data_IF_162524108148
#
_entry.id   IF_162524108148
#
_cell.length_a   1.000
_cell.length_b   1.000
_cell.length_c   1.000
_cell.angle_alpha   90.00
_cell.angle_beta   90.00
_cell.angle_gamma   90.00
#
_symmetry.space_group_name_H-M   'P 1'
#
loop_
_entity.id
_entity.type
_entity.pdbx_description
1 polymer ?
#
# COMPACT_ATOMS: atom_id res chain seq x y z
N UNK A 1 35.81 8.78 -19.64
CA UNK A 1 36.76 9.86 -20.26
C UNK A 1 35.71 10.26 -21.36
N UNK A 2 35.77 10.80 -22.36
CA UNK A 2 34.78 11.49 -23.53
C UNK A 2 34.52 10.01 -24.38
N UNK A 3 33.84 10.03 -24.97
CA UNK A 3 33.52 9.04 -26.37
C UNK A 3 34.50 9.40 -27.34
N UNK A 4 35.81 8.63 -27.78
CA UNK A 4 35.87 8.46 -29.21
C UNK A 4 35.35 7.95 -30.29
N UNK A 5 35.59 8.87 -31.16
CA UNK A 5 34.90 8.68 -32.87
C UNK A 5 36.09 8.01 -32.90
N UNK A 6 35.57 7.02 -34.12
CA UNK A 6 36.67 5.96 -35.15
C UNK A 6 36.50 6.96 -36.71
N UNK A 7 38.01 7.50 -36.57
CA UNK A 7 37.63 8.34 -38.03
C UNK A 7 37.47 7.34 -38.74
N UNK A 8 36.65 7.99 -40.11
CA UNK A 8 36.45 6.42 -41.23
C UNK A 8 37.35 7.17 -42.36
N UNK A 9 37.28 8.03 -42.62
CA UNK A 9 38.70 9.39 -43.81
C UNK A 9 37.54 9.68 -44.39
N UNK A 10 37.72 10.18 -45.62
CA UNK A 10 37.00 10.61 -46.68
C UNK A 10 36.67 9.89 -47.20
N UNK A 11 35.35 9.61 -47.87
CA UNK A 11 34.94 9.09 -49.11
C UNK A 11 35.50 9.24 -50.67
N UNK A 12 35.59 8.12 -51.11
CA UNK A 12 35.10 6.53 -51.14
C UNK A 12 36.27 5.91 -50.57
N UNK A 13 37.27 6.44 -50.41
CA UNK A 13 38.54 5.67 -50.34
C UNK A 13 39.45 5.52 -48.37
N UNK A 14 38.32 6.19 -47.98
CA UNK A 14 38.29 5.92 -46.70
C UNK A 14 39.85 6.90 -46.22
N UNK A 15 40.51 7.74 -47.21
CA UNK A 15 42.06 8.42 -46.90
C UNK A 15 42.17 9.26 -45.78
N UNK A 16 42.78 8.88 -44.84
CA UNK A 16 42.91 9.96 -43.46
C UNK A 16 42.09 9.31 -42.32
N UNK A 17 41.56 7.86 -42.39
CA UNK A 17 41.03 7.16 -41.52
C UNK A 17 42.17 6.70 -40.42
N UNK A 18 41.45 6.44 -39.30
CA UNK A 18 42.03 5.62 -38.17
C UNK A 18 42.60 4.23 -39.05
N UNK A 19 44.34 4.17 -38.20
CA UNK A 19 44.41 2.38 -38.58
C UNK A 19 43.77 1.65 -37.86
N UNK A 20 43.71 0.14 -38.25
CA UNK A 20 42.92 -1.30 -37.39
C UNK A 20 43.27 -0.88 -36.25
N UNK A 21 45.10 -0.57 -35.79
CA UNK A 21 45.26 -0.67 -34.37
C UNK A 21 44.86 0.45 -33.86
N UNK A 22 44.71 2.10 -34.62
CA UNK A 22 44.00 3.14 -33.26
C UNK A 22 42.53 2.61 -33.32
N UNK A 23 41.67 2.21 -34.38
CA UNK A 23 40.83 1.90 -34.00
C UNK A 23 40.44 0.92 -33.03
N UNK A 24 41.01 -0.18 -32.79
CA UNK A 24 40.83 -1.01 -31.78
C UNK A 24 41.25 -0.84 -30.48
N UNK A 25 42.20 0.09 -30.63
CA UNK A 25 42.29 0.73 -29.52
C UNK A 25 41.58 1.53 -28.64
N UNK A 26 40.70 2.37 -29.83
CA UNK A 26 39.69 3.46 -29.36
C UNK A 26 38.26 2.47 -28.86
N UNK A 27 38.17 1.33 -29.73
CA UNK A 27 37.08 0.37 -29.07
C UNK A 27 37.09 -0.52 -27.57
N UNK A 28 38.45 -0.18 -27.43
CA UNK A 28 38.53 -1.22 -25.73
C UNK A 28 38.55 -0.20 -25.03
N UNK A 29 39.01 1.09 -25.03
CA UNK A 29 39.05 2.28 -24.07
C UNK A 29 37.38 2.37 -23.57
N UNK A 30 36.82 2.46 -24.90
CA UNK A 30 35.26 2.40 -24.66
C UNK A 30 34.90 1.44 -24.17
N UNK A 31 34.88 0.46 -24.38
CA UNK A 31 34.20 -0.84 -23.94
C UNK A 31 34.75 -0.79 -22.40
N UNK A 32 35.93 -0.72 -21.81
CA UNK A 32 36.40 -0.91 -20.70
C UNK A 32 35.59 0.66 -19.50
N UNK A 33 35.16 1.16 -20.61
CA UNK A 33 34.93 2.87 -19.64
C UNK A 33 32.92 2.20 -19.31
N UNK A 34 32.41 1.39 -20.87
CA UNK A 34 31.26 0.97 -20.27
C UNK A 34 31.17 0.07 -18.88
N UNK A 35 31.81 -0.82 -19.35
CA UNK A 35 32.08 -1.62 -18.11
C UNK A 35 32.13 -1.34 -16.69
N UNK A 36 33.04 -0.24 -17.02
CA UNK A 36 33.27 0.37 -14.99
C UNK A 36 32.36 1.13 -15.12
N UNK A 37 31.66 1.97 -15.34
CA UNK A 37 30.26 2.39 -15.41
C UNK A 37 29.31 1.91 -14.67
N UNK A 38 28.59 0.92 -15.58
CA UNK A 38 27.45 -0.49 -14.97
C UNK A 38 27.94 -1.67 -13.65
N UNK A 39 29.62 -1.18 -13.70
CA UNK A 39 29.83 -1.92 -12.60
C UNK A 39 29.66 -0.71 -11.22
N UNK A 40 29.59 0.83 -11.45
CA UNK A 40 29.80 1.67 -10.44
C UNK A 40 28.15 1.75 -10.33
N UNK A 41 27.44 1.00 -10.53
CA UNK A 41 25.62 1.04 -10.58
C UNK A 41 25.63 0.81 -9.34
N UNK A 42 25.14 1.24 -7.99
CA UNK A 42 24.46 0.90 -6.72
C UNK A 42 22.88 -0.27 -7.32
N UNK A 43 22.67 -1.36 -6.38
CA UNK A 43 22.15 -2.77 -6.73
C UNK A 43 20.96 -2.22 -6.61
N UNK A 44 19.94 -0.96 -6.94
CA UNK A 44 18.70 -0.17 -7.17
C UNK A 44 19.05 -0.09 -8.51
N UNK A 45 20.14 0.53 -9.03
CA UNK A 45 20.17 1.26 -10.86
C UNK A 45 19.90 0.28 -11.74
N UNK A 46 20.11 -1.31 -11.52
CA UNK A 46 20.36 -2.42 -12.27
C UNK A 46 18.71 -3.55 -11.52
N UNK A 47 17.65 -2.68 -10.99
CA UNK A 47 17.01 -3.41 -10.70
C UNK A 47 15.16 -3.03 -11.40
N UNK A 48 14.15 -3.94 -11.79
CA UNK A 48 13.41 -3.77 -12.80
C UNK A 48 12.38 -2.94 -11.08
N UNK A 49 11.91 -1.79 -11.82
CA UNK A 49 10.97 -1.39 -10.75
C UNK A 49 9.26 -2.32 -10.88
N UNK A 50 8.79 -2.14 -9.53
CA UNK A 50 7.41 -2.71 -9.23
C UNK A 50 7.61 -3.01 -7.67
N UNK A 51 6.30 -4.17 -7.37
CA UNK A 51 5.93 -5.12 -6.64
C UNK A 51 6.35 -5.81 -6.11
N UNK A 52 7.19 -6.42 -7.17
CA UNK A 52 7.01 -8.14 -6.55
C UNK A 52 8.71 -8.59 -6.15
N UNK A 53 9.01 -9.18 -5.16
CA UNK A 53 10.45 -9.45 -4.66
C UNK A 53 11.46 -9.66 -5.33
N UNK A 54 12.42 -8.35 -4.79
CA UNK A 54 13.69 -8.34 -5.80
C UNK A 54 13.89 -6.70 -6.66
N UNK A 55 12.51 -6.47 -6.93
CA UNK A 55 12.29 -4.51 -7.15
C UNK A 55 12.71 -3.87 -6.56
N UNK A 56 13.42 -2.84 -7.68
CA UNK A 56 13.11 -1.04 -6.66
C UNK A 56 11.31 -0.42 -6.54
N UNK A 57 11.32 -0.18 -5.62
CA UNK A 57 10.08 0.43 -5.45
C UNK A 57 9.93 1.86 -5.87
N UNK A 58 8.33 2.06 -6.71
CA UNK A 58 8.14 3.38 -6.97
C UNK A 58 8.46 4.16 -5.80
N UNK A 59 8.36 6.01 -6.23
CA UNK A 59 7.74 6.78 -5.18
C UNK A 59 6.07 6.31 -5.49
N UNK A 60 5.20 5.90 -3.89
CA UNK A 60 4.14 6.04 -4.16
C UNK A 60 3.45 4.68 -4.71
N UNK A 61 4.26 3.46 -4.66
CA UNK A 61 3.48 2.13 -5.36
C UNK A 61 2.33 2.06 -4.24
N UNK A 62 1.00 1.29 -5.10
CA UNK A 62 0.11 0.64 -3.97
C UNK A 62 0.71 -0.57 -3.39
N UNK A 63 1.16 0.08 -2.49
CA UNK A 63 1.70 -0.86 -1.06
C UNK A 63 0.72 -1.30 -0.61
N UNK A 64 0.48 -2.29 0.18
CA UNK A 64 0.15 -3.55 1.18
C UNK A 64 -0.18 -2.76 2.86
N UNK A 65 -0.25 -1.58 3.02
CA UNK A 65 -1.56 -0.92 3.58
C UNK A 65 -1.19 0.80 3.30
N UNK A 66 -2.96 0.92 2.80
CA UNK A 66 -3.67 2.18 2.60
C UNK A 66 -3.88 3.18 3.82
N UNK A 67 -2.00 3.35 4.29
CA UNK A 67 -1.82 3.79 4.82
C UNK A 67 -1.74 5.27 5.43
N UNK A 68 -2.64 6.04 5.43
CA UNK A 68 -2.91 7.32 5.85
C UNK A 68 -4.42 7.48 6.83
N UNK A 69 -5.68 7.09 6.00
CA UNK A 69 -6.85 6.46 6.31
C UNK A 69 -7.86 5.45 5.79
N UNK A 70 -8.14 5.13 6.82
CA UNK A 70 -9.60 3.97 6.26
C UNK A 70 -10.47 4.66 4.98
N UNK A 71 -10.62 6.25 5.20
CA UNK A 71 -11.36 6.83 4.17
C UNK A 71 -10.92 7.20 2.86
N UNK A 72 -10.01 6.51 2.67
CA UNK A 72 -9.02 6.57 1.00
C UNK A 72 -9.88 5.41 0.65
N UNK A 73 -10.38 4.54 0.76
CA UNK A 73 -10.85 3.04 0.04
C UNK A 73 -12.46 3.64 0.18
N UNK A 74 -13.10 3.54 -0.50
CA UNK A 74 -14.08 3.77 -1.28
C UNK A 74 -15.65 3.04 -0.52
N UNK A 75 -15.83 4.11 0.55
CA UNK A 75 -17.19 3.54 1.03
C UNK A 75 -17.15 2.77 2.79
N UNK A 76 -15.60 3.26 3.15
CA UNK A 76 -14.97 3.86 4.45
C UNK A 76 -15.72 5.17 4.85
N UNK A 77 -16.04 5.32 5.97
CA UNK A 77 -17.07 6.51 6.51
C UNK A 77 -17.18 6.86 7.96
N UNK A 78 -17.83 7.74 8.38
CA UNK A 78 -18.60 8.08 9.56
C UNK A 78 -19.83 7.36 9.67
N UNK A 79 -20.59 7.04 10.66
CA UNK A 79 -21.40 6.46 10.81
C UNK A 79 -22.41 7.03 11.69
N UNK A 80 -23.68 7.48 11.74
CA UNK A 80 -24.80 8.03 12.54
C UNK A 80 -26.36 7.16 12.93
N UNK A 81 -25.89 6.72 13.80
CA UNK A 81 -27.99 6.23 13.85
C UNK A 81 -28.44 7.40 14.91
N UNK A 82 -29.94 7.57 14.25
CA UNK A 82 -31.13 8.28 14.57
C UNK A 82 -32.19 7.40 14.53
N UNK A 83 -33.24 7.97 15.08
CA UNK A 83 -34.36 7.70 15.35
C UNK A 83 -34.56 7.39 14.10
N UNK A 84 -35.65 5.75 13.32
CA UNK A 84 -35.83 5.42 12.12
C UNK A 84 -34.86 5.20 11.23
N UNK A 85 -33.43 5.49 11.59
CA UNK A 85 -32.12 4.49 10.94
C UNK A 85 -32.22 3.27 10.84
N UNK A 86 -31.96 2.48 9.81
CA UNK A 86 -32.05 1.12 9.70
C UNK A 86 -30.73 0.04 9.76
N UNK A 87 -30.52 -0.58 10.47
CA UNK A 87 -29.43 -1.74 10.50
C UNK A 87 -28.41 -1.01 11.58
N UNK A 88 -28.99 -0.14 12.54
CA UNK A 88 -27.79 0.42 13.50
C UNK A 88 -27.84 -0.97 14.45
N UNK A 89 -27.13 -1.08 16.05
CA UNK A 89 -27.46 -2.31 16.52
C UNK A 89 -28.63 -2.51 17.14
N UNK A 90 -28.92 -3.88 17.58
CA UNK A 90 -30.25 -4.14 17.99
C UNK A 90 -30.52 -2.80 19.70
N UNK A 91 -31.66 -2.54 20.09
CA UNK A 91 -32.07 -1.87 20.99
C UNK A 91 -31.12 -0.83 21.39
N UNK A 92 -30.75 -0.01 19.93
CA UNK A 92 -30.17 1.30 20.19
C UNK A 92 -30.72 2.26 19.14
N UNK A 93 -31.29 3.36 19.62
CA UNK A 93 -31.83 4.55 18.65
C UNK A 93 -30.47 5.48 18.18
N UNK A 94 -29.60 6.10 19.02
CA UNK A 94 -28.76 6.68 18.61
C UNK A 94 -27.28 5.96 18.97
N UNK A 95 -26.41 6.34 17.80
CA UNK A 95 -24.76 5.47 17.65
C UNK A 95 -24.01 6.67 17.02
N UNK A 96 -22.66 6.48 17.26
CA UNK A 96 -22.22 6.66 16.35
C UNK A 96 -20.80 6.28 16.23
N UNK A 97 -20.01 6.28 14.90
CA UNK A 97 -18.74 5.23 14.71
C UNK A 97 -18.44 5.55 13.52
N UNK A 98 -17.77 4.51 13.32
CA UNK A 98 -16.76 4.12 11.86
C UNK A 98 -17.02 3.31 10.90
N UNK A 99 -16.78 3.25 9.72
CA UNK A 99 -16.87 1.95 8.91
C UNK A 99 -15.48 1.84 8.51
N UNK A 100 -14.78 1.21 8.41
CA UNK A 100 -12.87 0.95 7.87
C UNK A 100 -13.41 -0.40 6.61
N UNK A 101 -13.08 -0.13 5.92
CA UNK A 101 -12.95 -1.04 4.32
C UNK A 101 -11.79 -1.80 4.59
N UNK A 102 -11.71 -3.30 3.89
CA UNK A 102 -10.50 -3.18 3.21
C UNK A 102 -10.17 -3.24 2.05
N UNK A 103 -9.28 -3.12 1.76
CA UNK A 103 -8.50 -2.39 0.72
C UNK A 103 -8.66 -3.14 -0.69
N UNK A 104 -8.84 -4.34 -0.80
CA UNK A 104 -8.57 -5.39 -1.96
C UNK A 104 -10.10 -5.10 -2.95
N UNK A 105 -10.50 -4.25 -2.84
CA UNK A 105 -11.85 -4.02 -3.84
C UNK A 105 -12.97 -4.63 -3.49
N UNK A 106 -12.96 -5.39 -2.56
CA UNK A 106 -14.30 -6.18 -2.27
C UNK A 106 -14.35 -5.31 -0.41
N UNK A 107 -15.81 -5.75 -0.28
CA UNK A 107 -17.06 -5.32 0.28
C UNK A 107 -16.88 -5.53 1.56
N UNK A 108 -15.52 -6.11 2.23
CA UNK A 108 -14.99 -6.37 3.74
C UNK A 108 -15.01 -5.37 4.22
N UNK A 109 -15.43 -5.52 5.40
CA UNK A 109 -15.31 -3.92 6.19
C UNK A 109 -15.81 -4.42 7.62
N UNK A 110 -15.36 -3.84 8.37
CA UNK A 110 -15.96 -3.38 10.22
C UNK A 110 -16.51 -2.55 10.38
N UNK A 111 -17.56 -2.18 11.23
CA UNK A 111 -18.34 -1.29 11.80
C UNK A 111 -18.12 -0.90 13.32
N UNK A 112 -17.52 -0.22 13.66
CA UNK A 112 -17.62 0.18 15.39
C UNK A 112 -18.13 1.39 15.74
N UNK A 113 -18.90 1.21 16.71
CA UNK A 113 -20.31 2.33 16.83
C UNK A 113 -19.89 2.61 18.77
N UNK A 114 -20.25 3.27 18.85
CA UNK A 114 -20.99 3.87 19.98
C UNK A 114 -22.52 4.32 20.34
N UNK A 115 -23.09 3.68 21.68
CA UNK A 115 -24.23 4.31 21.81
C UNK A 115 -24.18 5.64 22.54
N UNK A 116 -24.21 6.78 21.93
CA UNK A 116 -23.87 7.89 22.09
C UNK A 116 -24.70 9.00 24.54
N UNK A 117 -26.00 7.80 23.94
CA UNK A 117 -26.33 8.09 25.53
C UNK A 117 -25.96 7.11 27.17
N UNK A 118 -25.47 6.04 26.44
CA UNK A 118 -24.80 4.96 27.79
C UNK A 118 -23.20 4.79 27.35
N UNK A 119 -22.91 5.30 26.29
CA UNK A 119 -21.03 4.75 25.92
C UNK A 119 -21.25 3.40 25.52
N UNK A 120 -22.03 2.50 25.53
CA UNK A 120 -21.86 1.34 25.35
C UNK A 120 -21.22 1.12 23.91
N UNK A 121 -20.35 -0.02 23.63
CA UNK A 121 -19.72 -0.02 22.38
C UNK A 121 -20.18 -1.12 21.51
N UNK A 122 -20.05 -1.52 20.33
CA UNK A 122 -20.98 -2.51 19.32
C UNK A 122 -20.02 -2.33 18.61
N UNK A 123 -20.21 -3.35 17.53
CA UNK A 123 -19.51 -4.02 16.48
C UNK A 123 -19.57 -5.00 15.34
N UNK A 124 -19.70 -5.23 13.96
CA UNK A 124 -19.81 -5.61 13.47
C UNK A 124 -18.65 -6.12 12.52
N UNK A 125 -18.87 -7.22 11.59
CA UNK A 125 -18.38 -7.15 10.07
C UNK A 125 -19.05 -6.95 9.39
N UNK A 126 -19.01 -6.62 7.96
CA UNK A 126 -19.43 -6.18 6.52
C UNK A 126 -18.18 -7.91 5.27
N UNK A 127 -19.06 -8.75 5.26
CA UNK A 127 -18.68 -9.98 4.41
C UNK A 127 -18.27 -9.59 2.89
N UNK A 128 -17.77 -10.06 1.68
CA UNK A 128 -17.33 -9.54 0.34
C UNK A 128 -18.20 -9.11 -0.44
N UNK A 129 -19.42 -9.22 -0.05
CA UNK A 129 -20.78 -8.45 -0.64
C UNK A 129 -21.25 -7.83 -0.42
N UNK A 130 -21.20 -7.06 0.65
CA UNK A 130 -21.23 -6.26 1.42
C UNK A 130 -22.18 -6.47 2.43
N UNK A 131 -23.06 -7.69 2.92
CA UNK A 131 -23.74 -7.96 3.92
C UNK A 131 -23.52 -7.98 5.07
N UNK A 132 -24.16 -6.91 5.70
CA UNK A 132 -24.13 -7.12 7.01
C UNK A 132 -23.80 -8.24 8.32
N UNK A 133 -22.99 -8.64 9.13
CA UNK A 133 -23.19 -9.52 9.71
C UNK A 133 -23.77 -8.82 11.54
N UNK A 134 -24.47 -9.90 11.85
CA UNK A 134 -25.17 -9.42 13.26
C UNK A 134 -24.23 -8.63 14.21
N UNK A 135 -24.59 -7.30 14.85
CA UNK A 135 -24.17 -6.60 16.11
C UNK A 135 -23.39 -7.57 17.08
N UNK A 136 -22.29 -6.97 17.96
CA UNK A 136 -22.05 -7.77 18.61
C UNK A 136 -21.75 -6.50 19.76
N UNK A 137 -21.95 -6.39 21.12
CA UNK A 137 -21.59 -5.81 22.19
C UNK A 137 -20.20 -6.00 22.71
N UNK A 138 -19.42 -5.04 22.85
CA UNK A 138 -18.03 -4.97 23.32
C UNK A 138 -18.22 -4.56 24.98
N UNK A 139 -17.94 -5.69 25.75
CA UNK A 139 -18.06 -5.80 27.11
C UNK A 139 -16.83 -4.66 27.84
N UNK A 140 -17.20 -4.27 29.04
CA UNK A 140 -16.13 -3.47 29.34
C UNK A 140 -16.76 -3.03 31.30
N UNK A 141 -16.47 -2.19 31.93
CA UNK A 141 -16.65 -2.10 33.60
C UNK A 141 -17.86 -1.22 33.37
N UNK A 142 -18.81 -0.80 32.32
CA UNK A 142 -19.61 -0.25 32.38
C UNK A 142 -20.69 -1.18 32.24
N UNK A 143 -20.76 -2.34 31.57
CA UNK A 143 -21.88 -3.18 31.02
C UNK A 143 -21.30 -4.43 31.74
N UNK A 144 -20.39 -4.67 32.24
CA UNK A 144 -20.02 -6.12 33.83
C UNK A 144 -19.83 -5.85 34.59
N UNK A 145 -20.44 -7.21 35.54
CA UNK A 145 -19.83 -7.03 36.77
C UNK A 145 -18.44 -7.91 36.48
N UNK A 146 -17.77 -7.80 38.04
CA UNK A 146 -16.36 -8.77 37.91
C UNK A 146 -17.14 -9.68 39.19
N UNK A 147 -17.25 -10.81 39.19
CA UNK A 147 -16.89 -11.50 40.88
C UNK A 147 -15.65 -11.68 41.30
N UNK A 148 -16.10 -12.43 42.79
CA UNK A 148 -14.61 -12.83 43.62
C UNK A 148 -13.89 -13.74 43.07
N UNK A 149 -14.59 -14.88 42.21
CA UNK A 149 -13.74 -15.51 41.54
C UNK A 149 -12.89 -14.98 39.96
N UNK A 150 -13.08 -13.74 39.64
CA UNK A 150 -12.68 -13.19 38.63
C UNK A 150 -13.25 -13.86 37.18
N UNK A 151 -14.54 -14.44 37.56
CA UNK A 151 -15.66 -14.32 36.43
C UNK A 151 -16.25 -13.42 35.77
N UNK A 152 -16.51 -12.57 34.83
CA UNK A 152 -16.92 -11.84 34.45
C UNK A 152 -18.80 -11.87 33.92
N UNK A 153 -19.65 -11.28 34.22
CA UNK A 153 -21.01 -11.46 33.77
C UNK A 153 -21.40 -10.19 33.10
N UNK A 154 -22.29 -10.33 31.91
CA UNK A 154 -23.06 -9.31 31.59
C UNK A 154 -23.96 -8.42 32.25
N UNK A 155 -24.48 -6.91 32.46
CA UNK A 155 -25.26 -6.25 33.13
C UNK A 155 -26.72 -6.52 32.66
#
# INVERSE_FOLDING_TARGET
MARQEINVGTAPTGAGGDTTRSAAVKINSMTAELYAKTNSLGSAATRNVGIASGNVMEISPAQLVDGNSAFIVEGSRFLSYGEGTTGGPPGVTYASGIRSRFYDGSFFAVDIVGNILNGNLYWRTVNSVGVQNGWRTIYDTSNTTRAQDGTLKAI
#
